data_IF_961664311340
#
_entry.id   IF_961664311340
#
_cell.length_a   1.000
_cell.length_b   1.000
_cell.length_c   1.000
_cell.angle_alpha   90.00
_cell.angle_beta   90.00
_cell.angle_gamma   90.00
#
_symmetry.space_group_name_H-M   'P 1'
#
loop_
_entity.id
_entity.type
_entity.pdbx_description
1 polymer ?
#
# COMPACT_ATOMS: atom_id res chain seq x y z
N UNK A 1 -10.54 -6.41 9.20
CA UNK A 1 -9.90 -7.57 10.12
C UNK A 1 -9.15 -7.09 10.87
N UNK A 2 -8.19 -5.55 11.05
CA UNK A 2 -7.30 -5.24 12.20
C UNK A 2 -7.12 -3.72 12.01
N UNK A 3 -7.94 -3.32 11.38
CA UNK A 3 -7.97 -1.87 11.11
C UNK A 3 -6.85 -0.99 10.48
N UNK A 4 -5.47 -1.78 9.77
CA UNK A 4 -4.94 -1.61 9.00
C UNK A 4 -5.09 -0.31 7.87
N UNK A 5 -5.27 0.44 7.66
CA UNK A 5 -5.61 1.50 6.85
C UNK A 5 -4.73 2.27 6.41
N UNK A 6 -3.61 2.33 6.87
CA UNK A 6 -2.10 3.27 6.27
C UNK A 6 -1.16 2.33 5.67
N UNK A 7 0.19 2.60 5.38
CA UNK A 7 1.05 2.22 5.48
C UNK A 7 1.48 0.99 5.74
N UNK A 8 1.78 -0.43 5.23
CA UNK A 8 2.49 -1.70 5.79
C UNK A 8 3.16 -1.68 6.79
N UNK A 9 3.87 -0.79 6.78
CA UNK A 9 5.53 -0.45 7.54
C UNK A 9 5.26 0.30 9.02
N UNK A 10 4.14 1.03 9.18
CA UNK A 10 3.64 1.89 10.05
C UNK A 10 2.80 0.41 11.06
N UNK A 11 1.80 0.19 9.95
CA UNK A 11 0.86 -0.73 10.72
C UNK A 11 1.61 -2.22 11.75
N UNK A 12 2.72 -2.67 10.88
CA UNK A 12 3.59 -3.73 11.37
C UNK A 12 4.18 -3.12 12.35
N UNK A 13 4.97 -2.05 12.41
CA UNK A 13 5.74 -1.57 13.24
C UNK A 13 5.28 -1.72 14.85
N UNK A 14 4.01 -1.22 14.95
CA UNK A 14 2.96 -0.68 16.18
C UNK A 14 2.58 -2.07 16.43
N UNK A 15 2.46 -3.45 15.77
CA UNK A 15 1.88 -4.75 16.24
C UNK A 15 2.16 -5.68 16.68
N UNK A 16 2.75 -6.13 17.57
CA UNK A 16 3.58 -7.58 18.04
C UNK A 16 2.49 -9.17 17.68
N UNK A 17 1.99 -9.10 18.37
CA UNK A 17 0.78 -10.09 17.12
C UNK A 17 -0.71 -10.05 17.25
N UNK A 18 -1.14 -10.90 15.96
CA UNK A 18 -2.44 -10.99 15.43
C UNK A 18 -3.00 -12.47 16.09
N UNK A 19 -4.15 -11.88 16.15
CA UNK A 19 -4.54 -13.55 16.45
C UNK A 19 -6.14 -13.45 16.21
N UNK A 20 -7.04 -14.24 15.92
CA UNK A 20 -8.61 -14.44 15.02
C UNK A 20 -8.95 -15.86 15.50
N UNK A 21 -10.27 -15.93 15.95
CA UNK A 21 -10.43 -17.05 16.07
C UNK A 21 -12.35 -17.04 15.47
N UNK A 22 -13.11 -17.72 15.35
CA UNK A 22 -14.25 -17.15 15.04
C UNK A 22 -15.08 -18.32 13.89
N UNK A 23 -16.47 -18.36 13.74
CA UNK A 23 -17.16 -19.43 12.61
C UNK A 23 -17.30 -18.13 11.29
N UNK A 24 -17.01 -19.44 10.49
CA UNK A 24 -17.11 -19.22 9.37
C UNK A 24 -18.26 -19.97 8.34
N UNK A 25 -19.64 -19.17 8.03
CA UNK A 25 -20.12 -20.25 7.55
C UNK A 25 -20.40 -20.15 6.05
N UNK A 26 -20.64 -20.62 5.13
CA UNK A 26 -20.01 -20.45 3.77
C UNK A 26 -21.24 -21.63 3.24
N UNK A 27 -23.02 -21.11 2.51
CA UNK A 27 -23.50 -21.10 1.75
C UNK A 27 -23.49 -21.87 0.24
N UNK A 28 -22.79 -20.67 0.01
CA UNK A 28 -22.62 -20.56 -1.60
C UNK A 28 -21.39 -20.18 -2.04
N UNK A 29 -20.33 -20.18 -3.18
CA UNK A 29 -19.96 -20.21 -3.58
C UNK A 29 -19.97 -19.02 -4.76
N UNK A 30 -19.29 -18.12 -5.49
CA UNK A 30 -19.62 -17.76 -6.87
C UNK A 30 -18.36 -17.33 -7.13
N UNK A 31 -17.61 -17.62 -8.02
CA UNK A 31 -16.62 -17.40 -8.80
C UNK A 31 -16.71 -17.54 -10.36
N UNK A 32 -15.90 -16.65 -10.91
CA UNK A 32 -15.45 -16.86 -12.19
C UNK A 32 -14.66 -17.72 -12.79
N UNK A 33 -14.96 -18.26 -14.06
CA UNK A 33 -14.32 -19.75 -14.50
C UNK A 33 -12.60 -18.36 -15.28
N UNK A 34 -11.78 -19.22 -14.68
CA UNK A 34 -10.60 -18.73 -14.65
C UNK A 34 -9.76 -18.76 -16.19
N UNK A 35 -10.68 -19.53 -16.87
CA UNK A 35 -10.20 -19.64 -18.42
C UNK A 35 -10.44 -18.89 -19.26
N UNK A 36 -11.56 -18.22 -19.46
CA UNK A 36 -12.12 -16.85 -19.65
C UNK A 36 -12.15 -15.64 -19.46
N UNK A 37 -11.35 -15.35 -18.51
CA UNK A 37 -10.97 -13.71 -17.28
C UNK A 37 -10.63 -12.68 -18.53
N UNK A 38 -11.54 -11.94 -19.40
CA UNK A 38 -11.07 -10.22 -20.05
C UNK A 38 -11.62 -9.45 -19.94
N UNK A 39 -10.35 -8.38 -19.84
CA UNK A 39 -10.66 -7.03 -19.38
C UNK A 39 -12.05 -6.50 -20.54
N UNK A 40 -13.23 -5.67 -19.83
CA UNK A 40 -13.79 -5.20 -20.98
C UNK A 40 -12.53 -4.15 -21.80
N UNK A 41 -13.05 -3.37 -23.01
CA UNK A 41 -12.25 -2.92 -24.03
C UNK A 41 -11.98 -1.39 -23.01
N UNK A 42 -13.32 -0.91 -22.64
CA UNK A 42 -13.06 0.24 -22.00
C UNK A 42 -11.82 0.33 -20.94
N UNK A 43 -11.98 -0.51 -20.06
CA UNK A 43 -10.52 -0.47 -18.91
C UNK A 43 -9.46 -0.39 -19.53
N UNK A 44 -9.53 -1.64 -20.67
CA UNK A 44 -8.16 -1.15 -21.64
C UNK A 44 -7.81 -0.03 -21.80
N UNK A 45 -8.52 0.41 -22.89
CA UNK A 45 -8.59 1.97 -23.43
C UNK A 45 -7.97 3.10 -22.20
N UNK A 46 -8.73 2.82 -21.01
CA UNK A 46 -8.06 3.62 -19.95
C UNK A 46 -6.41 3.36 -19.52
N UNK A 47 -5.88 2.23 -19.69
CA UNK A 47 -4.47 2.12 -18.81
C UNK A 47 -3.61 2.82 -19.98
N UNK A 48 -2.98 3.86 -19.14
CA UNK A 48 -2.06 4.89 -19.78
C UNK A 48 -0.84 4.35 -20.50
N UNK A 49 0.08 4.38 -21.49
CA UNK A 49 0.88 4.07 -22.55
C UNK A 49 2.13 4.18 -21.81
N UNK A 50 2.22 5.43 -21.19
CA UNK A 50 3.46 6.10 -20.59
C UNK A 50 3.64 6.10 -18.81
N UNK A 51 4.47 6.96 -18.62
CA UNK A 51 4.21 7.09 -17.04
C UNK A 51 3.64 8.83 -17.00
N UNK A 52 2.35 8.24 -16.67
CA UNK A 52 1.91 9.61 -16.18
C UNK A 52 1.65 9.50 -15.08
N UNK A 53 1.70 10.29 -14.11
CA UNK A 53 1.24 10.19 -12.54
C UNK A 53 -0.17 10.27 -12.84
N UNK A 54 -0.48 11.65 -13.68
CA UNK A 54 -2.21 11.92 -13.37
C UNK A 54 -3.00 11.01 -13.75
N UNK A 55 -3.04 10.44 -15.02
CA UNK A 55 -3.94 9.15 -15.45
C UNK A 55 -3.53 7.75 -14.84
N UNK A 56 -2.53 7.90 -13.95
CA UNK A 56 -2.29 6.48 -13.25
C UNK A 56 -3.64 6.42 -11.99
N UNK A 57 -2.92 7.46 -11.47
CA UNK A 57 -3.51 7.97 -10.05
C UNK A 57 -5.02 7.93 -10.71
N UNK A 58 -5.99 8.42 -11.65
CA UNK A 58 -7.17 8.19 -11.89
C UNK A 58 -7.39 7.03 -12.52
N UNK A 59 -6.55 6.22 -12.96
CA UNK A 59 -6.81 4.82 -13.16
C UNK A 59 -6.87 3.88 -11.88
N UNK A 60 -6.13 4.48 -11.13
CA UNK A 60 -6.19 3.67 -9.72
C UNK A 60 -7.45 3.67 -8.81
N UNK A 61 -7.79 5.00 -8.90
CA UNK A 61 -8.73 5.47 -7.94
C UNK A 61 -9.54 5.07 -8.91
N UNK A 62 -10.63 5.32 -9.87
CA UNK A 62 -11.49 5.05 -10.99
C UNK A 62 -11.78 3.45 -10.72
N UNK A 63 -10.70 1.98 -11.17
CA UNK A 63 -10.73 0.90 -11.08
C UNK A 63 -10.12 0.46 -9.88
N UNK A 64 -9.52 0.82 -9.35
CA UNK A 64 -8.68 0.02 -8.17
C UNK A 64 -7.40 -0.34 -8.61
N UNK A 65 -6.78 -1.60 -7.75
CA UNK A 65 -5.81 -2.27 -8.09
C UNK A 65 -6.01 -3.88 -8.31
N UNK A 66 -7.20 -4.01 -7.70
CA UNK A 66 -7.33 -5.74 -8.02
C UNK A 66 -9.17 -6.22 -8.56
N UNK A 67 -9.17 -6.89 -9.00
CA UNK A 67 -10.59 -7.58 -9.44
C UNK A 67 -10.72 -8.65 -8.37
N UNK A 68 -12.30 -8.86 -8.06
CA UNK A 68 -13.29 -9.62 -7.37
C UNK A 68 -13.18 -11.08 -8.32
N UNK A 69 -12.41 -11.73 -8.65
CA UNK A 69 -12.82 -13.05 -9.37
C UNK A 69 -13.49 -14.28 -8.45
N UNK A 70 -13.86 -14.56 -7.03
CA UNK A 70 -14.79 -15.08 -6.40
C UNK A 70 -14.80 -14.67 -5.23
N UNK A 71 -16.56 -14.92 -4.62
CA UNK A 71 -16.99 -14.56 -3.25
C UNK A 71 -17.64 -15.67 -2.88
N UNK A 72 -17.05 -15.61 -1.33
CA UNK A 72 -18.05 -16.86 -0.92
C UNK A 72 -19.05 -15.95 0.10
N UNK A 73 -20.44 -16.44 -0.11
CA UNK A 73 -21.91 -16.15 0.33
C UNK A 73 -22.31 -16.66 1.15
N UNK A 74 -22.42 -16.14 2.66
CA UNK A 74 -22.74 -16.80 4.42
C UNK A 74 -22.98 -16.07 5.18
N UNK A 75 -22.36 -16.24 6.28
CA UNK A 75 -22.44 -15.89 7.60
C UNK A 75 -21.03 -16.14 8.10
N UNK A 76 -20.29 -15.27 8.92
CA UNK A 76 -19.48 -15.36 9.53
C UNK A 76 -19.51 -14.06 11.05
N UNK A 77 -18.79 -15.08 12.15
CA UNK A 77 -18.90 -14.27 13.55
C UNK A 77 -16.77 -14.59 13.67
N UNK A 78 -16.26 -13.33 14.11
CA UNK A 78 -15.04 -13.48 14.13
C UNK A 78 -14.37 -12.36 15.58
N UNK A 79 -13.37 -13.28 16.43
CA UNK A 79 -12.68 -11.91 17.33
C UNK A 79 -11.58 -11.89 16.61
N UNK A 80 -11.03 -10.84 16.72
CA UNK A 80 -10.07 -10.38 16.36
C UNK A 80 -9.20 -10.06 17.40
N UNK A 81 -7.52 -10.23 17.37
CA UNK A 81 -7.13 -9.73 18.88
C UNK A 81 -5.91 -9.05 17.63
N UNK A 82 -6.14 -7.76 18.59
CA UNK A 82 -4.39 -6.93 18.07
C UNK A 82 -3.56 -6.31 19.13
N UNK A 83 -2.43 -7.39 19.57
CA UNK A 83 -1.62 -6.74 20.03
C UNK A 83 -0.10 -5.58 20.09
N UNK A 84 -0.16 -4.85 20.64
CA UNK A 84 0.69 -3.91 20.51
C UNK A 84 2.11 -3.85 20.89
N UNK A 85 2.63 -3.15 19.95
CA UNK A 85 4.70 -3.86 20.57
C UNK A 85 5.06 -3.64 21.88
N UNK A 86 4.40 -2.64 22.82
CA UNK A 86 5.12 -2.50 23.63
C UNK A 86 4.15 -3.28 24.59
N UNK A 87 3.28 -4.09 24.40
CA UNK A 87 2.89 -5.77 25.37
C UNK A 87 3.73 -6.45 25.67
N UNK A 88 4.23 -6.50 27.41
CA UNK A 88 4.81 -7.53 27.71
C UNK A 88 4.19 -9.66 27.41
N UNK A 89 3.00 -8.78 27.13
CA UNK A 89 2.13 -10.71 27.15
C UNK A 89 2.90 -11.40 26.13
N UNK A 90 3.12 -12.76 26.71
CA UNK A 90 3.59 -13.72 25.57
C UNK A 90 2.57 -14.22 25.00
N UNK A 91 3.01 -15.03 23.38
CA UNK A 91 1.62 -15.11 22.39
C UNK A 91 0.89 -16.37 23.30
N UNK A 92 1.54 -17.31 24.05
CA UNK A 92 0.71 -18.21 25.03
C UNK A 92 -0.85 -17.44 26.02
N UNK A 93 -0.46 -16.60 26.11
CA UNK A 93 -1.91 -15.33 27.02
C UNK A 93 -2.55 -15.30 26.13
N UNK A 94 -1.91 -14.85 25.32
CA UNK A 94 -3.00 -13.98 23.88
C UNK A 94 -3.45 -14.98 23.19
N UNK A 95 -3.36 -16.04 23.02
CA UNK A 95 -3.60 -17.30 22.80
C UNK A 95 -4.76 -17.79 23.59
N UNK A 96 -4.86 -17.61 24.56
CA UNK A 96 -5.37 -18.44 26.18
C UNK A 96 -6.28 -17.31 26.03
N UNK A 97 -6.42 -15.99 25.77
CA UNK A 97 -7.28 -14.90 25.97
C UNK A 97 -8.41 -14.66 24.96
N UNK A 98 -7.77 -15.05 24.15
CA UNK A 98 -8.88 -15.36 22.49
C UNK A 98 -9.69 -16.72 23.07
N UNK A 99 -9.45 -18.03 22.93
CA UNK A 99 -9.68 -18.91 23.79
C UNK A 99 -11.13 -18.71 24.72
N UNK A 100 -11.05 -17.82 25.69
CA UNK A 100 -11.71 -17.65 26.69
C UNK A 100 -12.54 -16.75 25.78
N UNK A 101 -12.46 -15.72 25.25
CA UNK A 101 -13.64 -14.82 24.60
C UNK A 101 -14.14 -15.16 23.78
N UNK A 102 -13.57 -16.48 23.02
CA UNK A 102 -14.19 -17.25 22.16
C UNK A 102 -15.16 -18.52 22.84
N UNK A 103 -15.05 -19.01 23.52
CA UNK A 103 -15.82 -19.70 24.59
C UNK A 103 -16.69 -18.53 24.84
N UNK A 104 -16.60 -17.75 25.78
CA UNK A 104 -17.60 -17.50 26.31
C UNK A 104 -18.47 -16.92 24.74
N UNK A 105 -18.16 -16.30 24.06
CA UNK A 105 -19.28 -15.44 22.54
C UNK A 105 -19.61 -16.77 22.05
N UNK A 106 -19.18 -17.80 21.62
CA UNK A 106 -20.02 -18.75 21.08
C UNK A 106 -20.32 -20.23 21.83
N UNK A 107 -20.45 -19.98 23.46
CA UNK A 107 -20.87 -20.89 24.36
C UNK A 107 -22.47 -20.60 23.85
N UNK A 108 -23.32 -21.97 24.02
CA UNK A 108 -24.91 -21.71 23.97
C UNK A 108 -25.91 -21.35 24.92
N UNK A 109 -24.99 -20.61 26.19
CA UNK A 109 -26.07 -20.22 27.11
C UNK A 109 -26.48 -19.00 26.89
N UNK A 110 -28.19 -19.37 27.11
CA UNK A 110 -28.89 -18.30 26.27
C UNK A 110 -29.14 -16.84 27.00
N UNK A 111 -28.04 -16.68 28.27
CA UNK A 111 -28.01 -15.45 28.85
C UNK A 111 -26.80 -14.99 27.78
N UNK A 112 -27.25 -13.87 26.67
CA UNK A 112 -26.50 -12.76 26.26
C UNK A 112 -25.44 -11.70 27.28
N UNK A 113 -24.44 -11.81 27.10
CA UNK A 113 -23.28 -11.57 27.75
C UNK A 113 -23.93 -10.11 27.45
N UNK A 114 -24.35 -9.25 28.25
CA UNK A 114 -24.52 -7.76 28.03
C UNK A 114 -23.16 -7.04 27.90
N UNK A 115 -22.62 -6.38 27.03
CA UNK A 115 -21.75 -5.28 26.62
C UNK A 115 -21.63 -4.53 27.66
N UNK A 116 -21.48 -4.78 29.06
CA UNK A 116 -21.47 -3.89 29.86
C UNK A 116 -19.92 -2.78 29.67
N UNK A 117 -20.15 -2.23 28.96
CA UNK A 117 -19.33 -0.87 28.60
C UNK A 117 -19.60 0.41 27.19
N UNK A 118 -20.30 0.96 26.96
CA UNK A 118 -20.76 1.40 26.18
C UNK A 118 -19.65 2.25 25.26
N UNK A 119 -19.57 1.40 23.88
CA UNK A 119 -18.86 1.87 22.79
C UNK A 119 -18.62 3.47 22.57
N UNK A 120 -17.47 4.02 22.53
CA UNK A 120 -17.60 5.81 21.89
C UNK A 120 -17.87 5.18 20.59
N UNK A 121 -18.80 6.13 20.20
CA UNK A 121 -19.11 6.20 18.64
C UNK A 121 -18.27 7.20 18.02
N UNK A 122 -17.61 6.99 17.08
CA UNK A 122 -16.83 7.89 16.46
C UNK A 122 -17.87 7.71 14.79
N UNK A 123 -18.20 8.79 14.14
CA UNK A 123 -19.46 9.08 13.04
C UNK A 123 -18.11 8.39 11.81
N UNK A 124 -18.31 7.27 10.94
CA UNK A 124 -18.21 6.76 10.16
C UNK A 124 -18.88 7.31 8.82
N UNK A 125 -19.00 8.20 7.69
CA UNK A 125 -19.39 8.43 6.67
C UNK A 125 -19.32 7.42 5.58
N UNK A 126 -20.36 6.39 5.48
CA UNK A 126 -20.39 5.71 4.45
C UNK A 126 -20.50 5.82 2.75
N UNK A 127 -19.16 5.55 2.46
CA UNK A 127 -19.27 5.51 0.46
C UNK A 127 -20.28 5.60 -0.12
N UNK A 128 -20.83 6.27 -0.61
CA UNK A 128 -22.11 5.98 -1.11
C UNK A 128 -22.09 5.64 -2.97
N UNK A 129 -22.43 4.22 -2.88
CA UNK A 129 -22.64 3.39 -4.06
C UNK A 129 -24.17 3.27 -4.00
N UNK A 130 -24.23 4.09 -4.98
CA UNK A 130 -26.20 4.36 -5.76
C UNK A 130 -26.62 3.05 -5.42
N UNK A 131 -27.79 2.39 -4.94
CA UNK A 131 -28.40 1.61 -5.61
C UNK A 131 -29.21 0.35 -4.90
N UNK A 132 -28.32 -0.09 -4.34
CA UNK A 132 -28.65 -1.63 -3.51
C UNK A 132 -28.86 -1.73 -1.90
N UNK A 133 -30.14 -2.03 -1.20
CA UNK A 133 -29.71 -1.80 0.48
C UNK A 133 -28.65 -2.82 1.05
N UNK A 134 -27.47 -2.39 1.01
CA UNK A 134 -26.40 -3.27 1.35
C UNK A 134 -26.94 -3.13 2.93
N UNK A 135 -27.50 -4.66 3.04
CA UNK A 135 -27.83 -5.38 4.78
C UNK A 135 -26.52 -4.63 5.71
N UNK A 136 -27.42 -3.74 6.38
CA UNK A 136 -26.16 -2.28 7.44
C UNK A 136 -25.22 -3.72 8.15
N UNK A 137 -24.08 -3.31 7.69
CA UNK A 137 -22.85 -3.64 8.20
C UNK A 137 -22.53 -2.77 9.32
N UNK A 138 -23.13 -3.77 10.52
CA UNK A 138 -23.27 -3.19 11.75
C UNK A 138 -21.53 -3.24 11.91
N UNK A 139 -20.80 -1.89 12.27
CA UNK A 139 -19.44 -1.04 12.77
C UNK A 139 -19.23 -2.61 13.41
N UNK A 140 -17.93 -2.76 13.68
CA UNK A 140 -17.08 -3.68 14.29
C UNK A 140 -17.13 -3.38 15.90
N UNK A 141 -17.44 -3.93 16.75
CA UNK A 141 -17.18 -3.51 18.16
C UNK A 141 -15.69 -3.38 18.34
N UNK A 142 -15.25 -2.48 19.62
CA UNK A 142 -13.64 -2.50 19.33
C UNK A 142 -13.83 -2.46 20.92
N UNK A 143 -12.86 -3.21 21.52
CA UNK A 143 -12.76 -3.20 23.06
C UNK A 143 -11.20 -3.53 23.45
N UNK A 144 -11.19 -2.43 24.35
CA UNK A 144 -9.03 -2.13 24.73
C UNK A 144 -9.24 -2.42 26.01
N UNK A 145 -8.28 -3.03 25.98
CA UNK A 145 -7.70 -3.43 27.28
C UNK A 145 -7.37 -2.24 28.31
N UNK A 146 -7.05 -2.51 29.51
CA UNK A 146 -6.79 -0.86 30.64
C UNK A 146 -5.62 -0.84 30.23
N UNK A 147 -4.51 -1.22 29.79
CA UNK A 147 -3.53 -0.63 29.91
C UNK A 147 -2.99 -0.50 28.05
N UNK A 148 -4.07 -0.47 27.30
CA UNK A 148 -4.00 -0.66 25.71
C UNK A 148 -3.05 -1.58 24.82
N UNK A 149 -2.81 -2.80 25.79
CA UNK A 149 -1.94 -3.75 25.87
C UNK A 149 -2.53 -4.96 24.42
N UNK A 150 -3.64 -4.90 24.19
CA UNK A 150 -4.44 -5.71 23.83
C UNK A 150 -5.83 -4.82 22.91
N UNK A 151 -6.21 -4.96 22.09
CA UNK A 151 -7.23 -4.05 21.16
C UNK A 151 -7.98 -5.84 20.96
N UNK A 152 -9.27 -5.91 21.22
CA UNK A 152 -10.59 -6.88 20.89
C UNK A 152 -11.21 -6.54 19.73
N UNK A 153 -11.38 -6.80 18.37
CA UNK A 153 -12.47 -6.37 17.30
C UNK A 153 -13.29 -7.67 16.95
N UNK A 154 -14.39 -7.27 17.57
CA UNK A 154 -16.09 -8.48 16.90
C UNK A 154 -16.25 -8.17 15.89
N UNK A 155 -16.18 -9.03 14.79
CA UNK A 155 -16.59 -8.85 13.29
C UNK A 155 -18.39 -9.25 13.37
N UNK A 156 -18.99 -9.48 12.86
CA UNK A 156 -20.41 -9.98 12.91
C UNK A 156 -20.52 -9.82 11.55
N UNK A 157 -20.53 -10.74 10.15
CA UNK A 157 -21.15 -10.36 9.37
C UNK A 157 -22.23 -11.41 8.58
N UNK A 158 -23.47 -10.82 7.97
CA UNK A 158 -24.31 -11.80 7.09
C UNK A 158 -25.44 -12.18 8.15
N UNK A 159 -26.31 -13.11 7.52
CA UNK A 159 -27.42 -12.55 9.01
C UNK A 159 -28.19 -11.90 9.27
N UNK A 160 -29.02 -12.02 10.22
CA UNK A 160 -29.49 -10.30 10.69
C UNK A 160 -29.00 -10.33 12.21
N UNK A 161 -28.26 -9.01 12.40
CA UNK A 161 -27.62 -8.94 14.06
C UNK A 161 -28.17 -7.72 14.52
N UNK A 162 -28.82 -8.40 15.48
CA UNK A 162 -29.84 -7.46 16.66
C UNK A 162 -28.82 -7.44 18.41
N UNK A 163 -27.95 -8.06 18.14
CA UNK A 163 -27.43 -8.57 19.67
C UNK A 163 -27.83 -9.75 19.88
N UNK A 164 -28.10 -10.30 19.30
CA UNK A 164 -28.62 -11.43 20.04
C UNK A 164 -27.47 -12.31 20.00
N UNK A 165 -28.12 -13.94 20.74
CA UNK A 165 -26.61 -15.22 20.64
C UNK A 165 -25.77 -15.73 19.57
N UNK A 166 -25.01 -16.46 19.74
CA UNK A 166 -24.38 -16.86 18.50
C UNK A 166 -25.53 -17.99 18.07
N UNK A 167 -26.24 -18.35 18.43
CA UNK A 167 -27.17 -19.75 18.41
C UNK A 167 -28.08 -19.03 17.33
N UNK A 168 -29.03 -18.44 17.60
CA UNK A 168 -30.15 -17.55 17.62
C UNK A 168 -29.59 -16.57 16.01
N UNK A 169 -28.06 -16.56 15.97
CA UNK A 169 -27.93 -15.84 14.62
C UNK A 169 -27.71 -16.86 13.62
N UNK A 170 -26.96 -17.51 14.06
CA UNK A 170 -26.61 -18.89 13.05
C UNK A 170 -27.81 -19.33 12.22
N UNK A 171 -29.44 -19.65 12.45
CA UNK A 171 -30.22 -19.91 11.93
C UNK A 171 -30.87 -18.51 11.25
N UNK A 172 -30.40 -17.00 11.14
CA UNK A 172 -30.88 -16.26 10.22
C UNK A 172 -30.09 -16.11 8.61
N UNK A 173 -29.09 -16.98 8.90
CA UNK A 173 -27.61 -16.54 7.84
C UNK A 173 -28.22 -17.27 6.32
N UNK A 174 -29.21 -18.32 6.67
CA UNK A 174 -30.21 -18.71 5.38
C UNK A 174 -30.92 -17.72 5.14
N UNK A 175 -31.04 -17.13 5.41
CA UNK A 175 -32.29 -15.98 5.12
C UNK A 175 -31.70 -14.95 4.21
N UNK A 176 -30.20 -14.45 5.19
CA UNK A 176 -29.76 -12.89 4.85
C UNK A 176 -28.14 -13.41 4.83
N UNK A 177 -27.34 -13.81 3.73
CA UNK A 177 -26.40 -13.80 3.53
C UNK A 177 -25.19 -12.88 3.10
N UNK A 178 -24.58 -12.99 3.07
CA UNK A 178 -23.35 -11.86 3.24
C UNK A 178 -22.42 -12.12 2.82
N UNK A 179 -21.30 -11.42 2.48
CA UNK A 179 -19.75 -11.72 1.82
C UNK A 179 -19.35 -11.78 2.97
N UNK A 180 -18.42 -13.22 3.32
CA UNK A 180 -17.88 -13.79 4.11
C UNK A 180 -16.13 -13.74 3.35
N UNK A 181 -15.99 -14.02 2.57
CA UNK A 181 -15.05 -13.67 1.91
C UNK A 181 -14.65 -13.81 0.47
N UNK A 182 -13.61 -13.21 -0.26
CA UNK A 182 -13.14 -12.72 -1.51
C UNK A 182 -11.89 -13.25 -2.29
N UNK A 183 -11.90 -13.28 -3.11
CA UNK A 183 -10.28 -13.51 -3.80
C UNK A 183 -10.40 -12.65 -5.00
N UNK A 184 -9.30 -12.44 -5.11
CA UNK A 184 -8.64 -11.03 -6.04
C UNK A 184 -7.19 -11.64 -6.83
N UNK A 185 -7.74 -10.67 -7.88
CA UNK A 185 -7.09 -10.84 -9.05
C UNK A 185 -5.75 -9.40 -9.34
N UNK A 186 -4.93 -9.70 -9.67
CA UNK A 186 -4.15 -8.05 -9.87
C UNK A 186 -4.78 -7.66 -10.89
N UNK A 187 -5.28 -6.68 -11.27
CA UNK A 187 -5.63 -6.08 -12.59
C UNK A 187 -4.46 -5.85 -13.57
N UNK A 188 -3.31 -5.95 -13.49
CA UNK A 188 -2.40 -6.13 -14.00
C UNK A 188 -1.95 -6.76 -15.18
N UNK A 189 -2.47 -8.28 -14.11
CA UNK A 189 -2.56 -9.29 -14.66
C UNK A 189 -3.22 -10.18 -15.66
N UNK A 190 -4.04 -9.62 -16.00
CA UNK A 190 -5.57 -9.62 -17.09
C UNK A 190 -5.30 -8.66 -18.32
N UNK A 191 -3.85 -7.53 -18.61
CA UNK A 191 -3.41 -6.78 -18.78
C UNK A 191 -2.33 -7.02 -20.30
N UNK A 192 -2.09 -8.63 -20.23
CA UNK A 192 -0.89 -8.96 -20.82
C UNK A 192 -1.51 -8.88 -22.66
N UNK A 193 -0.59 -7.58 -22.76
CA UNK A 193 -0.30 -7.40 -24.20
C UNK A 193 -1.11 -6.08 -24.30
N UNK A 194 -1.00 -5.20 -23.48
CA UNK A 194 -1.61 -3.84 -23.28
C UNK A 194 0.17 -2.83 -23.35
N UNK A 195 0.14 -1.84 -24.52
CA UNK A 195 0.51 -1.11 -24.03
C UNK A 195 0.44 -0.19 -22.82
N UNK A 196 1.99 -0.06 -21.75
CA UNK A 196 1.54 0.44 -20.13
C UNK A 196 1.51 0.17 -19.43
N UNK A 197 0.81 -1.49 -19.60
CA UNK A 197 1.06 -2.54 -18.90
C UNK A 197 2.08 -2.39 -17.19
N UNK A 198 3.25 -2.53 -18.10
CA UNK A 198 4.51 -2.39 -17.10
C UNK A 198 4.71 -0.90 -16.58
N UNK A 199 3.76 0.26 -16.51
CA UNK A 199 3.83 1.47 -15.93
C UNK A 199 3.17 1.51 -14.90
N UNK A 200 1.65 0.85 -15.04
CA UNK A 200 0.17 0.66 -14.13
C UNK A 200 1.25 -0.28 -13.26
N UNK A 201 2.02 -1.75 -13.37
CA UNK A 201 2.12 -2.87 -12.37
C UNK A 201 3.09 -1.99 -11.73
N UNK A 202 4.28 -0.85 -12.46
CA UNK A 202 4.87 -0.56 -11.14
C UNK A 202 4.34 0.44 -10.18
N UNK A 203 3.35 1.25 -10.85
CA UNK A 203 2.89 2.48 -9.69
C UNK A 203 1.80 1.61 -8.78
N UNK A 204 1.14 0.53 -9.31
CA UNK A 204 0.22 -0.56 -8.33
C UNK A 204 1.40 -0.86 -7.29
N UNK A 205 2.42 -1.79 -7.72
CA UNK A 205 3.24 -2.04 -6.52
C UNK A 205 3.72 -0.84 -5.54
N UNK A 206 4.05 0.25 -6.17
CA UNK A 206 4.57 1.53 -5.29
C UNK A 206 3.14 1.96 -4.17
N UNK A 207 2.08 2.03 -5.02
CA UNK A 207 1.00 2.10 -4.40
C UNK A 207 0.40 1.00 -2.99
N UNK A 208 0.67 -0.10 -3.72
CA UNK A 208 0.02 -1.37 -2.76
C UNK A 208 1.32 -1.25 -1.34
N UNK A 209 2.73 -1.12 -1.22
CA UNK A 209 4.16 -0.77 -0.84
C UNK A 209 3.41 0.36 0.28
N UNK A 210 3.43 1.91 -0.05
CA UNK A 210 3.55 2.51 0.51
C UNK A 210 2.14 3.16 1.07
N UNK A 211 0.86 2.67 0.10
CA UNK A 211 -0.35 3.19 0.52
C UNK A 211 -0.47 4.78 0.75
N UNK A 212 -0.32 5.59 0.01
CA UNK A 212 -0.46 7.06 0.29
C UNK A 212 -1.79 7.20 0.08
N UNK A 213 -2.37 8.35 0.52
CA UNK A 213 -3.34 9.03 0.54
C UNK A 213 -4.21 8.94 -0.53
N UNK A 214 -5.42 8.52 -1.42
CA UNK A 214 -5.45 8.82 -2.90
C UNK A 214 -5.54 9.67 -3.52
N UNK A 215 -5.44 10.63 -2.73
CA UNK A 215 -5.48 12.28 -3.04
C UNK A 215 -3.96 12.81 -3.04
N UNK A 216 -2.93 12.19 -2.85
CA UNK A 216 -1.63 12.46 -3.14
C UNK A 216 -1.08 10.94 -3.85
N UNK A 217 -1.74 10.67 -4.30
CA UNK A 217 -1.02 9.75 -5.35
C UNK A 217 -0.38 10.18 -6.51
N UNK A 218 -1.31 11.03 -7.27
CA UNK A 218 -0.22 12.17 -8.15
C UNK A 218 0.46 12.05 -8.32
N UNK A 219 1.17 13.25 -6.78
CA UNK A 219 2.46 13.96 -6.39
C UNK A 219 3.31 12.75 -6.20
N UNK A 220 2.85 11.74 -5.40
CA UNK A 220 4.11 10.84 -5.31
C UNK A 220 4.10 10.32 -6.30
N UNK A 221 3.46 9.72 -7.14
CA UNK A 221 4.17 8.85 -8.13
C UNK A 221 5.26 10.24 -9.43
N UNK A 222 4.76 11.33 -8.96
CA UNK A 222 5.68 12.03 -9.70
C UNK A 222 7.21 12.15 -9.67
N UNK A 223 7.27 12.07 -8.17
CA UNK A 223 8.59 11.77 -7.81
C UNK A 223 9.19 10.50 -7.78
N UNK A 224 8.44 9.15 -8.18
CA UNK A 224 8.92 7.63 -8.54
C UNK A 224 10.46 7.99 -9.45
N UNK A 225 9.86 9.25 -10.84
CA UNK A 225 11.09 8.93 -11.85
C UNK A 225 11.91 9.95 -11.33
N UNK A 226 13.16 9.26 -11.54
CA UNK A 226 14.21 9.99 -11.48
C UNK A 226 14.34 11.38 -12.39
N UNK A 227 14.29 12.18 -11.51
CA UNK A 227 14.14 13.36 -12.33
C UNK A 227 15.75 13.76 -12.63
N UNK A 228 16.15 13.45 -13.65
CA UNK A 228 17.82 14.04 -14.32
C UNK A 228 17.84 15.94 -15.03
N UNK A 229 18.30 16.80 -13.51
CA UNK A 229 17.80 17.99 -14.15
C UNK A 229 19.67 17.86 -14.71
N UNK A 230 20.53 16.85 -14.92
CA UNK A 230 22.00 17.04 -15.30
C UNK A 230 21.92 15.43 -16.32
N UNK A 231 22.35 15.36 -16.93
CA UNK A 231 22.93 13.94 -18.17
C UNK A 231 23.77 13.29 -16.56
N UNK A 232 22.56 12.10 -16.81
CA UNK A 232 23.99 10.92 -16.30
C UNK A 232 24.80 10.47 -17.05
N UNK A 233 26.08 10.81 -16.88
CA UNK A 233 27.23 10.87 -17.65
C UNK A 233 27.61 9.19 -16.95
N UNK A 234 26.90 8.25 -17.90
CA UNK A 234 27.58 6.99 -17.93
C UNK A 234 28.45 7.07 -18.52
N UNK A 235 29.13 5.50 -17.76
CA UNK A 235 30.78 5.21 -17.95
C UNK A 235 31.31 4.74 -19.53
N UNK A 236 30.36 5.92 -20.19
CA UNK A 236 31.28 6.58 -21.68
C UNK A 236 32.51 6.91 -21.39
N UNK A 237 33.22 6.74 -21.92
CA UNK A 237 34.58 7.79 -22.41
C UNK A 237 34.49 9.11 -23.28
N UNK A 238 33.59 9.69 -22.62
CA UNK A 238 33.82 10.78 -23.82
C UNK A 238 34.72 12.02 -23.12
N UNK A 239 36.02 11.60 -24.30
CA UNK A 239 37.10 12.35 -24.22
C UNK A 239 37.95 11.71 -25.74
N UNK A 240 37.85 12.52 -26.46
CA UNK A 240 39.15 12.66 -27.59
C UNK A 240 40.16 12.60 -26.60
N UNK A 241 40.71 11.28 -26.51
CA UNK A 241 42.03 11.43 -26.09
C UNK A 241 43.39 12.58 -26.78
N UNK A 242 42.76 13.54 -26.50
CA UNK A 242 43.82 14.88 -27.15
C UNK A 242 45.02 14.98 -26.45
N UNK A 243 46.12 14.86 -27.73
CA UNK A 243 47.72 15.45 -27.02
C UNK A 243 48.73 16.29 -26.48
N UNK A 244 49.04 15.85 -25.31
CA UNK A 244 49.72 16.65 -24.17
C UNK A 244 49.34 18.46 -24.47
N UNK A 245 48.70 19.20 -24.12
CA UNK A 245 48.78 20.12 -24.51
C UNK A 245 49.30 20.59 -22.91
N UNK A 246 50.06 21.80 -22.91
CA UNK A 246 50.79 21.94 -21.89
C UNK A 246 49.68 23.17 -21.40
N UNK A 247 48.65 22.72 -20.23
CA UNK A 247 47.23 23.11 -19.57
C UNK A 247 48.35 23.98 -18.77
N UNK A 248 48.27 25.11 -18.01
CA UNK A 248 48.51 25.88 -17.12
C UNK A 248 48.33 25.25 -15.77
N UNK A 249 49.36 25.25 -15.07
CA UNK A 249 48.96 24.57 -13.66
C UNK A 249 48.80 25.50 -12.28
N UNK A 250 48.32 25.16 -11.40
CA UNK A 250 48.13 25.92 -10.31
C UNK A 250 49.07 25.11 -9.17
N UNK A 251 49.92 25.55 -8.61
CA UNK A 251 50.68 24.92 -7.41
C UNK A 251 50.70 25.92 -6.06
N UNK A 252 49.82 25.12 -4.93
CA UNK A 252 49.14 26.35 -3.98
C UNK A 252 50.46 25.96 -2.66
N UNK A 253 51.28 25.40 -2.87
CA UNK A 253 52.41 25.17 -1.91
C UNK A 253 53.67 24.27 -2.87
N UNK A 254 55.11 25.24 -2.23
CA UNK A 254 56.17 25.24 -3.03
C UNK A 254 56.33 24.16 -3.44
N UNK A 255 55.97 22.69 -2.38
CA UNK A 255 56.87 21.39 -3.20
C UNK A 255 55.24 20.56 -2.95
N UNK A 256 54.28 21.44 -3.60
CA UNK A 256 52.73 20.50 -3.28
C UNK A 256 52.37 20.07 -5.00
N UNK A 257 50.97 19.46 -4.93
CA UNK A 257 50.65 18.50 -5.94
C UNK A 257 50.14 19.95 -7.18
N UNK A 258 50.42 19.30 -8.36
CA UNK A 258 50.72 20.87 -9.42
C UNK A 258 48.75 20.62 -9.59
N UNK A 259 48.07 21.25 -9.78
CA UNK A 259 46.68 21.23 -9.84
C UNK A 259 46.27 21.53 -11.50
N UNK A 260 46.19 21.13 -12.42
CA UNK A 260 46.13 21.21 -14.08
C UNK A 260 44.58 22.34 -14.40
N UNK A 261 44.48 23.26 -15.32
CA UNK A 261 43.33 24.25 -15.15
C UNK A 261 43.26 23.84 -16.55
N UNK A 262 41.67 23.41 -17.31
CA UNK A 262 41.88 23.59 -18.48
C UNK A 262 40.93 25.12 -18.72
N UNK A 263 41.72 25.77 -20.04
CA UNK A 263 41.03 26.73 -20.35
C UNK A 263 40.11 27.02 -21.28
N UNK A 264 39.61 25.60 -21.64
CA UNK A 264 38.75 25.60 -23.41
C UNK A 264 37.40 26.48 -23.01
N UNK A 265 36.80 28.13 -23.70
CA UNK A 265 35.73 27.59 -23.11
C UNK A 265 34.65 27.12 -23.20
N UNK A 266 33.51 27.61 -22.21
CA UNK A 266 32.33 26.54 -22.41
C UNK A 266 31.31 27.60 -22.82
N UNK A 267 30.57 27.52 -23.84
CA UNK A 267 29.37 27.88 -24.26
C UNK A 267 28.12 28.04 -23.25
N UNK A 268 27.62 28.82 -22.58
CA UNK A 268 26.49 29.37 -22.14
C UNK A 268 24.99 29.30 -22.93
N UNK A 269 25.39 29.44 -24.44
CA UNK A 269 24.33 29.17 -25.33
C UNK A 269 23.16 30.60 -25.52
N UNK A 270 23.71 31.55 -24.94
CA UNK A 270 23.57 32.97 -24.57
C UNK A 270 22.31 32.56 -23.12
N UNK A 271 22.13 31.96 -22.11
CA UNK A 271 21.39 31.95 -21.32
C UNK A 271 22.12 32.63 -20.10
N UNK A 272 21.69 33.44 -19.22
CA UNK A 272 22.41 33.84 -18.21
C UNK A 272 23.12 33.28 -17.00
N UNK A 273 24.16 33.54 -16.83
CA UNK A 273 25.03 32.11 -16.13
C UNK A 273 24.58 32.69 -14.34
N UNK A 274 23.68 31.53 -14.08
CA UNK A 274 23.44 31.58 -12.14
C UNK A 274 24.22 31.33 -11.58
N UNK A 275 25.62 30.20 -12.06
CA UNK A 275 26.28 29.45 -11.25
C UNK A 275 27.55 28.98 -12.08
N UNK A 276 28.58 28.74 -11.43
CA UNK A 276 29.69 28.26 -12.00
C UNK A 276 29.67 26.36 -11.15
N UNK A 277 29.75 25.29 -11.19
CA UNK A 277 30.13 24.03 -11.55
C UNK A 277 31.85 23.91 -11.68
N UNK A 278 32.59 23.72 -10.55
CA UNK A 278 34.30 23.22 -11.05
C UNK A 278 33.92 21.56 -10.48
N UNK A 279 34.89 21.21 -11.47
CA UNK A 279 35.12 19.33 -11.51
C UNK A 279 36.67 19.09 -11.81
N UNK A 280 37.03 17.92 -11.13
CA UNK A 280 38.34 17.33 -11.14
C UNK A 280 38.00 16.48 -12.35
N UNK A 281 38.77 16.24 -13.42
CA UNK A 281 38.93 15.29 -14.40
C UNK A 281 40.23 14.49 -14.25
N UNK A 282 40.43 13.82 -15.56
CA UNK A 282 41.32 12.40 -15.48
C UNK A 282 41.32 11.61 -14.47
N UNK A 283 42.07 10.43 -15.41
CA UNK A 283 42.42 9.07 -14.25
C UNK A 283 43.53 9.67 -12.30
N UNK A 284 43.77 10.38 -12.50
CA UNK A 284 44.23 11.20 -11.05
C UNK A 284 43.72 11.99 -10.82
N UNK A 285 42.75 12.82 -11.24
CA UNK A 285 41.44 14.20 -10.51
C UNK A 285 42.70 15.14 -10.46
N UNK A 286 43.73 14.92 -11.49
CA UNK A 286 44.55 16.54 -11.23
C UNK A 286 44.48 17.85 -12.15
N UNK A 287 42.98 17.33 -12.85
CA UNK A 287 42.30 18.45 -13.84
C UNK A 287 41.41 18.99 -13.81
N UNK A 288 41.44 20.81 -13.62
CA UNK A 288 40.40 21.06 -13.26
C UNK A 288 39.10 22.05 -14.41
N UNK A 289 38.28 21.65 -14.70
CA UNK A 289 37.65 21.97 -15.61
C UNK A 289 36.19 22.43 -14.94
N UNK A 290 35.39 23.30 -15.75
CA UNK A 290 34.10 23.74 -15.78
C UNK A 290 33.24 23.47 -16.61
N UNK A 291 31.90 22.45 -15.63
CA UNK A 291 31.03 22.45 -16.79
C UNK A 291 29.93 23.26 -16.82
#
# INVERSE_FOLDING_TARGET
MFEFKGCWQKDASSTKCLALDGWFITLYNVELDRAHITLSERVKQDVPETWDPTAIAEFIEKHGTHIIVGVKMGGKDVIHIKQSNNSNLHPNEVRKTLKQLADERFSENEEAPVFSEKPKEEPYMPWDLQGMPAASIRPPVVTRSKNNAIVNVYIRRGGVDYGQSHSQWLSTISQSPNVISMKFVPITSLLGGSRGNGFLSHAVNLYLRYKPPIEELREFLEFQVPRQWAPVYGDLPLGLKRRKQALPSLQFTFMGPKLYVNTVPVDSGNRPVTGIRLYLEGKKNDHLAIH
#
